data_IF_688235673338
#
_entry.id   IF_688235673338
#
_cell.length_a   1.000
_cell.length_b   1.000
_cell.length_c   1.000
_cell.angle_alpha   90.00
_cell.angle_beta   90.00
_cell.angle_gamma   90.00
#
_symmetry.space_group_name_H-M   'P 1'
#
loop_
_entity.id
_entity.type
_entity.pdbx_description
1 polymer ?
#
# COMPACT_ATOMS: atom_id res chain seq x y z
N UNK A 1 11.92 -23.92 8.14
CA UNK A 1 11.36 -23.43 7.23
C UNK A 1 10.52 -24.38 6.34
N UNK A 2 9.73 -23.87 6.03
CA UNK A 2 8.01 -24.97 5.19
C UNK A 2 8.68 -25.73 4.26
N UNK A 3 9.84 -25.41 3.26
CA UNK A 3 9.92 -26.10 2.72
C UNK A 3 10.33 -27.46 3.10
N UNK A 4 11.26 -27.44 4.34
CA UNK A 4 11.90 -28.80 4.69
C UNK A 4 11.05 -29.33 5.42
N UNK A 5 9.57 -28.56 5.86
CA UNK A 5 8.79 -29.79 6.75
C UNK A 5 7.99 -30.37 5.52
N UNK A 6 7.86 -29.58 4.30
CA UNK A 6 7.09 -30.42 3.09
C UNK A 6 8.18 -31.72 2.97
N UNK A 7 9.17 -31.51 2.68
CA UNK A 7 10.15 -32.85 2.47
C UNK A 7 10.53 -33.69 3.19
N UNK A 8 10.39 -33.61 4.58
CA UNK A 8 10.26 -34.41 5.59
C UNK A 8 8.79 -35.29 6.02
N UNK A 9 7.95 -34.74 5.51
CA UNK A 9 6.77 -35.18 6.30
C UNK A 9 5.86 -35.90 4.72
N UNK A 10 6.71 -35.42 3.69
CA UNK A 10 5.48 -35.74 2.62
C UNK A 10 6.81 -36.58 1.40
N UNK A 11 8.20 -36.09 1.40
CA UNK A 11 9.21 -36.54 0.59
C UNK A 11 9.26 -35.74 -1.18
N UNK A 12 8.14 -35.36 -0.66
CA UNK A 12 7.94 -34.53 -2.19
C UNK A 12 9.55 -33.66 -2.66
N UNK A 13 9.88 -33.30 -4.03
CA UNK A 13 10.69 -32.21 -4.45
C UNK A 13 10.01 -31.13 -4.58
N UNK A 14 10.58 -29.36 -3.59
CA UNK A 14 10.39 -28.67 -3.27
C UNK A 14 10.81 -27.66 -4.26
N UNK A 15 10.72 -26.18 -5.00
CA UNK A 15 11.24 -25.00 -4.94
C UNK A 15 10.68 -23.69 -3.95
N UNK A 16 11.22 -22.87 -3.54
CA UNK A 16 10.98 -21.75 -3.01
C UNK A 16 11.92 -20.43 -2.97
N UNK A 17 11.49 -19.25 -3.16
CA UNK A 17 11.65 -18.10 -2.84
C UNK A 17 11.49 -17.22 -2.40
N UNK A 18 12.05 -15.79 -2.17
CA UNK A 18 11.33 -14.96 -1.08
C UNK A 18 11.71 -13.80 -2.13
N UNK A 19 10.35 -12.78 -1.98
CA UNK A 19 10.13 -11.43 -2.94
C UNK A 19 11.03 -10.62 -2.58
N UNK A 20 11.21 -10.54 -1.09
CA UNK A 20 12.03 -9.00 -0.35
C UNK A 20 11.53 -7.69 -0.97
N UNK A 21 12.41 -7.31 -1.17
CA UNK A 21 12.05 -5.51 -1.54
C UNK A 21 11.29 -5.39 -3.13
N UNK A 22 11.19 -6.92 -3.70
CA UNK A 22 10.78 -7.03 -5.01
C UNK A 22 8.82 -6.66 -4.77
N UNK A 23 8.41 -7.10 -3.74
CA UNK A 23 6.82 -6.96 -3.62
C UNK A 23 6.73 -5.46 -3.55
N UNK A 24 7.59 -4.43 -2.60
CA UNK A 24 7.20 -3.78 -1.70
C UNK A 24 7.67 -1.99 -3.14
N UNK A 25 8.79 -2.83 -4.07
CA UNK A 25 9.21 -1.55 -4.92
C UNK A 25 8.89 -1.78 -6.53
N UNK A 26 7.61 -3.11 -6.63
CA UNK A 26 7.19 -3.43 -7.65
C UNK A 26 6.37 -2.46 -8.90
N UNK A 27 6.90 -0.89 -9.07
CA UNK A 27 6.19 0.19 -9.74
C UNK A 27 5.72 -0.43 -10.90
N UNK A 28 6.66 -1.19 -11.88
CA UNK A 28 5.88 -1.41 -12.65
C UNK A 28 5.25 -2.84 -13.39
N UNK A 29 4.63 -2.69 -12.09
CA UNK A 29 3.20 -3.59 -11.91
C UNK A 29 2.57 -3.18 -11.07
N UNK A 30 1.94 -1.91 -10.59
CA UNK A 30 1.27 -1.26 -9.37
C UNK A 30 -0.09 -0.88 -10.03
N UNK A 31 -1.20 -1.66 -9.07
CA UNK A 31 -2.51 -0.90 -9.10
C UNK A 31 -2.71 0.33 -9.59
N UNK A 32 -3.50 0.53 -10.43
CA UNK A 32 -4.21 1.91 -10.48
C UNK A 32 -4.62 2.69 -9.33
N UNK A 33 -5.43 1.81 -9.06
CA UNK A 33 -6.42 2.13 -7.63
C UNK A 33 -5.57 2.54 -7.10
N UNK A 34 -4.61 1.44 -6.41
CA UNK A 34 -3.55 2.21 -5.21
C UNK A 34 -2.70 3.22 -5.28
N UNK A 35 -2.12 3.73 -6.82
CA UNK A 35 -1.52 5.07 -7.75
C UNK A 35 -2.50 6.05 -7.49
N UNK A 36 -3.76 6.26 -7.68
CA UNK A 36 -4.50 7.03 -7.95
C UNK A 36 -5.28 7.63 -6.80
N UNK A 37 -5.12 6.74 -5.44
CA UNK A 37 -5.52 6.99 -3.77
C UNK A 37 -4.34 7.33 -3.50
N UNK A 38 -3.22 7.11 -3.32
CA UNK A 38 -2.14 7.40 -3.28
C UNK A 38 -1.60 9.08 -3.45
N UNK A 39 -1.91 9.27 -4.76
CA UNK A 39 -1.88 10.42 -5.20
C UNK A 39 -3.32 11.65 -4.77
N UNK A 40 -4.29 11.27 -4.83
CA UNK A 40 -5.68 11.90 -3.85
C UNK A 40 -5.15 12.06 -2.83
N UNK A 41 -4.79 11.34 -2.12
CA UNK A 41 -4.57 11.42 -0.61
C UNK A 41 -3.23 12.76 -0.18
N UNK A 42 -2.32 12.72 -0.96
CA UNK A 42 -0.93 13.91 -0.70
C UNK A 42 -1.80 15.01 -1.15
N UNK A 43 -2.61 15.38 -2.20
CA UNK A 43 -3.50 16.07 -2.81
C UNK A 43 -3.97 16.74 -1.76
N UNK A 44 -4.82 15.84 -1.40
CA UNK A 44 -5.94 16.57 -0.60
C UNK A 44 -5.06 17.10 0.98
N UNK A 45 -4.19 16.02 1.29
CA UNK A 45 -3.44 16.61 3.00
C UNK A 45 -3.30 18.03 2.68
N UNK A 46 -2.70 18.41 1.21
CA UNK A 46 -2.36 19.64 1.48
C UNK A 46 -3.54 20.56 1.46
N UNK A 47 -4.30 20.72 0.38
CA UNK A 47 -6.16 21.05 0.45
C UNK A 47 -6.69 21.52 1.59
N UNK A 48 -6.60 20.42 2.53
CA UNK A 48 -6.98 20.63 4.16
C UNK A 48 -6.23 20.96 4.89
N UNK A 49 -4.89 21.50 4.79
CA UNK A 49 -4.47 22.20 5.50
C UNK A 49 -4.24 23.97 4.91
N UNK A 50 -5.04 24.12 3.97
CA UNK A 50 -4.87 25.11 3.39
C UNK A 50 -6.25 25.68 3.37
N UNK A 51 -7.20 25.40 3.49
CA UNK A 51 -8.50 25.09 4.58
C UNK A 51 -8.59 25.28 5.93
N UNK A 52 -7.20 25.23 6.64
CA UNK A 52 -7.07 25.48 7.89
C UNK A 52 -7.07 24.55 8.71
N UNK A 53 -7.27 23.58 7.97
CA UNK A 53 -7.21 21.94 9.27
C UNK A 53 -6.50 21.88 9.89
N UNK A 54 -6.51 21.26 11.16
CA UNK A 54 -4.96 20.77 11.68
C UNK A 54 -5.16 19.23 12.38
N UNK A 55 -4.01 18.69 12.55
CA UNK A 55 -3.84 17.48 13.31
C UNK A 55 -5.30 16.91 12.83
N UNK A 56 -5.35 15.96 11.75
CA UNK A 56 -5.75 15.33 10.94
C UNK A 56 -5.02 14.27 9.79
N UNK A 57 -5.91 13.52 9.35
CA UNK A 57 -5.23 12.44 8.22
C UNK A 57 -6.06 12.57 7.21
N UNK A 58 -6.40 12.70 6.35
CA UNK A 58 -7.11 11.96 5.30
C UNK A 58 -7.32 10.64 4.78
N UNK A 59 -8.22 10.17 4.46
CA UNK A 59 -8.49 8.95 4.70
C UNK A 59 -9.49 8.69 3.42
N UNK A 60 -9.37 7.30 3.02
CA UNK A 60 -9.93 6.80 1.99
C UNK A 60 -11.48 5.95 2.02
N UNK A 61 -12.28 6.53 2.15
CA UNK A 61 -13.36 6.02 2.39
C UNK A 61 -14.42 5.37 0.97
N UNK A 62 -14.71 3.94 1.18
CA UNK A 62 -15.27 3.09 0.84
C UNK A 62 -16.94 3.53 0.64
N UNK A 63 -17.60 4.31 -0.74
CA UNK A 63 -18.56 4.34 -0.58
C UNK A 63 -19.67 3.51 -1.01
N UNK A 64 -18.94 2.27 -1.83
CA UNK A 64 -19.42 1.48 -2.55
C UNK A 64 -19.20 -0.14 -2.90
N UNK A 65 -19.30 -1.26 -3.23
CA UNK A 65 -18.63 -2.05 -3.71
C UNK A 65 -18.86 -2.49 -5.35
N UNK A 66 -19.77 -2.68 -5.70
CA UNK A 66 -20.09 -3.34 -7.00
C UNK A 66 -21.22 -1.90 -7.45
N UNK A 67 -20.99 -1.16 -8.63
CA UNK A 67 -19.31 -0.73 -8.56
C UNK A 67 -18.80 -0.33 -7.39
N UNK A 68 -17.19 -0.37 -7.77
CA UNK A 68 -16.40 -0.04 -6.52
C UNK A 68 -16.16 1.48 -6.42
N UNK A 69 -16.46 2.42 -5.78
CA UNK A 69 -16.43 3.38 -5.35
C UNK A 69 -15.70 3.87 -4.17
N UNK A 70 -15.01 5.09 -4.08
CA UNK A 70 -14.51 5.59 -2.97
C UNK A 70 -14.15 7.22 -3.02
N UNK A 71 -14.15 7.79 -1.61
CA UNK A 71 -13.92 8.87 -1.63
C UNK A 71 -12.64 9.51 -0.99
N UNK A 72 -12.36 10.92 -0.96
CA UNK A 72 -11.47 10.88 0.31
C UNK A 72 -12.41 11.51 1.52
N UNK A 73 -11.95 11.03 2.74
CA UNK A 73 -12.44 11.41 4.06
C UNK A 73 -11.37 12.06 4.75
N UNK A 74 -11.55 12.40 6.40
CA UNK A 74 -10.54 12.87 7.05
C UNK A 74 -10.89 12.78 8.34
N UNK A 75 -10.01 12.08 9.50
CA UNK A 75 -10.41 12.15 10.52
C UNK A 75 -9.23 12.46 11.75
N UNK A 76 -9.58 12.97 12.93
CA UNK A 76 -8.39 13.53 13.69
C UNK A 76 -7.95 12.58 14.36
N UNK A 77 -6.25 12.89 14.29
CA UNK A 77 -5.12 12.32 14.48
C UNK A 77 -5.41 11.00 15.92
N UNK A 78 -6.11 11.97 16.70
CA UNK A 78 -6.27 11.25 18.29
C UNK A 78 -7.19 10.06 18.28
N UNK A 79 -8.23 9.81 16.70
CA UNK A 79 -8.43 8.72 16.69
C UNK A 79 -7.89 7.62 15.99
N UNK A 80 -6.77 7.72 15.46
CA UNK A 80 -5.91 6.71 14.93
C UNK A 80 -4.74 6.97 15.75
N UNK A 81 -4.09 7.27 16.27
CA UNK A 81 -3.52 7.08 17.69
C UNK A 81 -3.75 5.42 18.39
N UNK A 82 -2.26 4.68 18.30
CA UNK A 82 -2.16 3.12 19.00
C UNK A 82 -3.80 2.50 18.49
N UNK A 83 -4.48 2.89 17.08
CA UNK A 83 -5.63 1.90 16.56
C UNK A 83 -4.89 1.20 15.56
N UNK A 84 -5.40 -0.01 15.42
CA UNK A 84 -4.69 -0.91 14.15
C UNK A 84 -6.01 -1.45 13.23
N UNK A 85 -5.90 -1.74 12.13
CA UNK A 85 -6.85 -2.25 11.45
C UNK A 85 -6.66 -3.64 11.00
N UNK A 86 -6.89 -4.39 11.99
CA UNK A 86 -6.40 -6.07 11.98
C UNK A 86 -7.20 -6.56 10.91
N UNK A 87 -6.81 -7.53 10.64
CA UNK A 87 -7.27 -9.07 9.75
C UNK A 87 -8.57 -9.11 10.02
N UNK A 88 -10.23 -9.27 9.69
CA UNK A 88 -10.82 -9.67 10.31
C UNK A 88 -11.17 -11.08 10.14
N UNK A 89 -11.70 -11.83 11.27
CA UNK A 89 -11.22 -13.36 11.04
C UNK A 89 -12.13 -14.01 9.97
N UNK A 90 -13.42 -12.90 9.63
CA UNK A 90 -14.22 -13.70 8.45
C UNK A 90 -13.38 -14.05 6.99
N UNK A 91 -12.44 -13.17 7.30
CA UNK A 91 -11.50 -13.13 6.27
C UNK A 91 -10.73 -14.42 5.40
N UNK A 92 -10.55 -15.47 6.95
CA UNK A 92 -9.88 -16.43 6.29
C UNK A 92 -10.70 -17.48 6.47
N UNK A 93 -10.41 -18.61 5.71
CA UNK A 93 -11.57 -20.12 5.41
C UNK A 93 -11.38 -20.84 6.95
N UNK A 94 -12.19 -21.59 6.91
CA UNK A 94 -12.46 -22.27 8.66
C UNK A 94 -11.34 -23.54 8.30
N UNK A 95 -10.27 -23.61 7.59
CA UNK A 95 -9.21 -24.42 7.47
C UNK A 95 -7.84 -23.61 7.79
N UNK A 96 -8.48 -21.91 8.15
CA UNK A 96 -7.05 -21.32 8.15
C UNK A 96 -5.92 -21.24 6.79
N UNK A 97 -5.68 -21.75 6.05
CA UNK A 97 -5.17 -22.18 4.99
C UNK A 97 -5.70 -21.06 3.73
N UNK A 98 -7.20 -20.26 3.68
CA UNK A 98 -7.13 -19.51 2.63
C UNK A 98 -7.75 -18.41 3.08
N UNK A 99 -8.67 -17.30 1.75
CA UNK A 99 -9.16 -16.45 2.08
C UNK A 99 -10.58 -16.60 1.37
N UNK A 100 -11.69 -15.99 1.99
CA UNK A 100 -13.03 -16.05 2.27
C UNK A 100 -13.57 -15.18 0.81
N UNK A 101 -14.92 -15.09 0.66
CA UNK A 101 -15.50 -14.40 -0.11
C UNK A 101 -15.54 -12.69 -0.27
N UNK A 102 -15.49 -12.76 1.22
CA UNK A 102 -15.62 -10.92 1.97
C UNK A 102 -14.27 -10.72 1.81
N UNK A 103 -13.34 -11.45 1.75
CA UNK A 103 -12.12 -11.33 1.95
C UNK A 103 -11.40 -10.55 0.44
N UNK A 104 -12.02 -11.43 -0.64
CA UNK A 104 -11.95 -11.39 -2.17
C UNK A 104 -12.68 -9.78 -2.45
N UNK A 105 -13.98 -9.43 -1.73
CA UNK A 105 -14.90 -8.40 -2.02
C UNK A 105 -13.82 -7.47 -1.81
N UNK A 106 -13.36 -7.54 -0.21
CA UNK A 106 -12.33 -6.51 0.11
C UNK A 106 -11.34 -6.11 -0.66
N UNK A 107 -10.71 -7.58 -1.13
CA UNK A 107 -9.22 -6.80 -1.95
C UNK A 107 -8.95 -6.38 -2.97
N UNK A 108 -9.78 -7.26 -4.05
CA UNK A 108 -9.96 -7.04 -5.81
C UNK A 108 -10.08 -5.76 -5.94
N UNK A 109 -11.03 -4.95 -5.37
CA UNK A 109 -10.85 -3.77 -5.67
C UNK A 109 -9.66 -2.66 -6.04
N UNK A 110 -8.93 -2.89 -4.86
CA UNK A 110 -8.08 -2.40 -4.36
C UNK A 110 -6.09 -2.84 -5.26
N UNK A 111 -6.69 -3.80 -6.01
CA UNK A 111 -5.42 -3.99 -6.80
C UNK A 111 -6.29 -4.05 -8.30
N UNK A 112 -7.18 -3.72 -8.46
CA UNK A 112 -7.67 -3.46 -9.60
C UNK A 112 -6.94 -2.08 -10.38
N UNK A 113 -6.90 -2.57 -11.85
CA UNK A 113 -6.25 -1.73 -13.07
C UNK A 113 -5.03 -1.91 -13.32
N UNK A 114 -4.22 -1.71 -14.47
CA UNK A 114 -2.48 -1.80 -14.57
C UNK A 114 -2.37 -0.09 -14.25
N UNK A 115 -1.26 0.27 -13.33
CA UNK A 115 -0.64 1.80 -13.85
C UNK A 115 0.39 1.97 -14.57
N UNK A 116 1.10 1.41 -15.70
CA UNK A 116 2.84 0.96 -15.71
C UNK A 116 3.28 2.06 -16.45
N UNK A 117 4.64 2.49 -15.43
CA UNK A 117 5.37 3.94 -16.02
C UNK A 117 5.65 3.50 -17.22
N UNK A 118 6.25 5.03 -18.12
CA UNK A 118 6.48 4.94 -19.28
C UNK A 118 8.03 4.05 -19.49
N UNK A 119 8.27 3.90 -20.31
CA UNK A 119 9.92 2.59 -20.54
C UNK A 119 10.71 3.62 -21.81
N UNK A 120 12.25 2.69 -21.56
CA UNK A 120 12.56 3.92 -22.89
C UNK A 120 13.20 2.81 -23.53
N UNK A 121 13.93 3.40 -24.51
CA UNK A 121 13.84 2.44 -26.27
C UNK A 121 15.14 1.19 -25.66
N UNK A 122 15.22 1.13 -23.95
CA UNK A 122 15.99 -0.10 -23.73
C UNK A 122 15.15 -1.30 -23.07
N UNK A 123 13.95 -0.95 -23.02
CA UNK A 123 13.06 -1.74 -22.16
C UNK A 123 13.16 -1.58 -20.87
N UNK A 124 13.47 -0.45 -20.18
CA UNK A 124 13.52 -0.23 -18.69
C UNK A 124 12.67 0.77 -18.47
N UNK A 125 11.60 0.52 -17.56
CA UNK A 125 10.95 1.71 -16.54
C UNK A 125 12.17 3.21 -16.76
N UNK A 126 11.15 4.39 -16.92
CA UNK A 126 12.13 5.24 -16.68
C UNK A 126 11.47 6.21 -15.55
N UNK A 127 12.19 5.74 -14.00
CA UNK A 127 12.36 6.48 -12.92
C UNK A 127 13.04 7.86 -13.04
N UNK A 128 12.40 8.38 -12.16
CA UNK A 128 12.57 10.35 -11.68
C UNK A 128 13.42 9.61 -10.75
N UNK A 129 14.65 10.65 -10.80
CA UNK A 129 16.19 11.13 -9.90
C UNK A 129 15.89 12.56 -9.72
N UNK A 130 15.66 12.52 -7.95
CA UNK A 130 15.50 14.02 -7.70
C UNK A 130 16.96 14.60 -7.45
N UNK A 131 17.17 15.77 -7.62
CA UNK A 131 18.03 16.77 -7.15
C UNK A 131 18.31 16.59 -6.00
N UNK A 132 17.61 16.27 -5.25
CA UNK A 132 17.66 16.78 -3.39
C UNK A 132 18.71 17.73 -2.96
N UNK A 133 18.80 18.72 -3.90
CA UNK A 133 19.37 20.05 -3.16
C UNK A 133 18.90 20.45 -2.11
N UNK A 134 20.10 20.69 -0.98
CA UNK A 134 19.84 20.85 0.23
C UNK A 134 19.75 22.14 0.94
N UNK A 135 19.02 22.50 1.50
CA UNK A 135 18.74 24.47 2.18
C UNK A 135 19.86 24.16 3.15
N UNK A 136 20.41 25.93 3.22
CA UNK A 136 20.73 26.45 4.14
C UNK A 136 20.42 26.04 5.84
N UNK A 137 21.34 25.78 6.33
CA UNK A 137 20.95 25.41 7.62
C UNK A 137 20.66 26.60 8.72
N UNK A 138 20.34 26.82 9.31
CA UNK A 138 19.16 27.68 10.31
C UNK A 138 19.68 27.52 11.64
N UNK A 139 20.07 26.38 12.28
CA UNK A 139 20.03 26.00 13.46
C UNK A 139 21.57 25.31 13.51
N UNK A 140 22.06 25.20 15.08
CA UNK A 140 23.24 24.72 15.29
C UNK A 140 23.01 23.06 15.56
N UNK A 141 24.06 22.33 14.99
CA UNK A 141 23.65 20.76 15.09
C UNK A 141 23.29 20.10 16.22
N UNK A 142 21.87 19.43 15.79
CA UNK A 142 21.12 19.01 17.28
C UNK A 142 22.12 17.49 17.55
N UNK A 143 22.45 17.41 19.00
CA UNK A 143 23.11 16.48 19.58
C UNK A 143 22.35 15.18 20.21
N UNK A 144 22.21 14.31 20.27
CA UNK A 144 21.17 13.23 20.90
C UNK A 144 21.69 12.75 22.57
#
# INVERSE_FOLDING_TARGET
MVANLVKQALGYKFHWAVADYLQRAARHLASATDVEQAYALGKAGVEMALEGKNAIMPTIDRVSNQPYRWEIGSTALSEVANVEKLMPVEFISDDGFGITDSCRDYLYPLIAGESYPEYDERGMPKYIVLKNQLVGKKLPVFEL
#
